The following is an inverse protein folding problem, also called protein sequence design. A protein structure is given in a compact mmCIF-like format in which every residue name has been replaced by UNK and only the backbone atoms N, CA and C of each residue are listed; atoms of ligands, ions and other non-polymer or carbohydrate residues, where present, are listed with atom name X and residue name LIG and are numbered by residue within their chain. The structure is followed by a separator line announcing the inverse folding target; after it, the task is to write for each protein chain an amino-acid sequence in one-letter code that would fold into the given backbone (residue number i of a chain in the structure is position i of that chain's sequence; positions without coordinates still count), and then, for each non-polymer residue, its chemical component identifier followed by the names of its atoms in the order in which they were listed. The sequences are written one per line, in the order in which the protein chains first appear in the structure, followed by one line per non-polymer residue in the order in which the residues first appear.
data_IF_510544682562
#
_entry.id   IF_510544682562
#
_cell.length_a   1.000
_cell.length_b   1.000
_cell.length_c   1.000
_cell.angle_alpha   90.00
_cell.angle_beta   90.00
_cell.angle_gamma   90.00
#
_symmetry.space_group_name_H-M   'P 1'
#
loop_
_entity.id
_entity.type
_entity.pdbx_description
1 polymer ?
#
# COMPACT_ATOMS: atom_id res chain seq x y z
N UNK A 1 -7.73 14.91 -1.90
CA UNK A 1 -8.30 13.46 -2.33
C UNK A 1 -7.19 12.28 -2.33
N UNK A 2 -5.87 12.78 -2.67
CA UNK A 2 -5.17 11.87 -2.53
C UNK A 2 -3.88 11.24 -1.49
N UNK A 3 -4.55 12.17 -0.40
CA UNK A 3 -4.21 11.64 0.96
C UNK A 3 -4.85 10.50 1.60
N UNK A 4 -6.35 10.68 1.38
CA UNK A 4 -7.83 9.41 1.99
C UNK A 4 -7.29 8.27 1.13
N UNK A 5 -7.06 8.25 -0.02
CA UNK A 5 -6.73 7.07 -0.82
C UNK A 5 -5.41 6.10 0.00
N UNK A 6 -4.14 7.45 0.30
CA UNK A 6 -3.12 6.70 0.63
C UNK A 6 -3.24 6.33 2.16
N UNK A 7 -4.64 6.67 3.04
CA UNK A 7 -4.98 6.39 4.07
C UNK A 7 -5.70 4.98 4.35
N UNK A 8 -6.75 4.55 3.37
CA UNK A 8 -7.38 3.41 2.91
C UNK A 8 -6.35 2.36 2.15
N UNK A 9 -5.27 2.96 1.33
CA UNK A 9 -4.05 2.26 1.19
C UNK A 9 -3.40 1.50 2.23
N UNK A 10 -3.15 2.18 3.64
CA UNK A 10 -2.25 1.87 4.46
C UNK A 10 -3.08 0.75 5.45
N UNK A 11 -4.43 1.32 5.55
CA UNK A 11 -5.32 -0.11 6.55
C UNK A 11 -5.54 -1.06 5.07
N UNK A 12 -5.68 -1.10 4.11
CA UNK A 12 -5.82 -2.47 3.66
C UNK A 12 -4.46 -3.05 3.28
N UNK A 13 -3.07 -2.74 3.35
CA UNK A 13 -2.07 -3.16 3.16
C UNK A 13 -1.58 -3.98 4.87
N UNK A 14 -2.69 -3.11 6.10
CA UNK A 14 -2.37 -3.69 7.71
C UNK A 14 -3.19 -4.88 7.61
N UNK A 15 -4.65 -4.92 6.91
CA UNK A 15 -5.27 -5.52 7.40
C UNK A 15 -5.23 -6.90 6.44
N UNK A 16 -4.65 -6.82 5.02
CA UNK A 16 -5.04 -7.72 4.05
C UNK A 16 -3.61 -7.84 3.77
N UNK A 17 -3.63 -9.21 3.23
CA UNK A 17 -2.37 -9.63 2.52
C UNK A 17 -2.28 -9.61 0.83
N UNK A 18 -3.23 -9.16 0.20
CA UNK A 18 -4.13 -9.29 -0.93
C UNK A 18 -2.62 -8.54 -1.80
N UNK A 19 -2.75 -8.71 -3.23
CA UNK A 19 -1.76 -7.87 -4.00
C UNK A 19 -1.59 -6.72 -4.11
N UNK A 20 -0.35 -5.99 -4.26
CA UNK A 20 -0.34 -4.51 -4.31
C UNK A 20 -1.18 -3.99 -5.95
N UNK A 21 -1.08 -5.18 -6.65
CA UNK A 21 -1.62 -4.51 -7.72
C UNK A 21 -3.35 -4.52 -7.46
N UNK A 22 -4.02 -5.30 -6.56
CA UNK A 22 -5.08 -5.13 -6.22
C UNK A 22 -5.51 -3.81 -5.23
N UNK A 23 -4.82 -3.69 -4.25
CA UNK A 23 -4.57 -2.14 -3.44
C UNK A 23 -4.63 -0.55 -4.61
N UNK A 24 -3.95 -1.18 -5.37
CA UNK A 24 -3.45 0.33 -6.19
C UNK A 24 -4.69 0.16 -7.00
N UNK A 25 -5.54 -0.77 -7.36
CA UNK A 25 -6.88 -0.84 -8.28
C UNK A 25 -8.16 -0.55 -7.48
N UNK A 26 -8.15 -0.65 -5.78
CA UNK A 26 -9.05 -0.36 -4.94
C UNK A 26 -8.79 0.72 -4.74
N UNK A 27 -7.37 1.73 -4.69
CA UNK A 27 -7.20 3.06 -4.50
C UNK A 27 -7.64 4.11 -5.68
N UNK A 28 -8.05 3.77 -6.97
CA UNK A 28 -8.70 4.43 -7.49
C UNK A 28 -7.35 4.66 -8.63
N UNK A 29 -5.79 4.09 -8.58
CA UNK A 29 -5.10 4.35 -9.67
C UNK A 29 -4.78 2.80 -10.50
N UNK A 30 -4.33 3.47 -11.66
CA UNK A 30 -4.75 2.50 -13.32
C UNK A 30 -3.31 1.96 -13.05
N UNK A 31 -2.24 2.25 -12.61
CA UNK A 31 -1.01 1.54 -12.89
C UNK A 31 -0.08 2.00 -11.44
N UNK A 32 0.12 0.87 -11.19
CA UNK A 32 1.65 0.34 -9.29
C UNK A 32 2.35 1.54 -9.67
N UNK A 33 2.75 1.98 -10.50
CA UNK A 33 4.26 3.18 -11.02
C UNK A 33 3.34 4.17 -9.88
N UNK A 34 2.34 4.55 -11.13
CA UNK A 34 1.52 6.23 -10.55
C UNK A 34 1.05 5.84 -8.58
N UNK A 35 0.66 4.87 -8.28
CA UNK A 35 0.40 4.66 -7.00
C UNK A 35 1.84 4.63 -6.31
N UNK A 36 2.70 4.08 -6.12
CA UNK A 36 4.08 3.90 -5.66
C UNK A 36 4.69 4.95 -5.50
N UNK A 37 4.62 5.64 -6.88
CA UNK A 37 5.36 7.74 -6.49
C UNK A 37 4.37 8.33 -5.28
N UNK A 38 3.32 8.32 -5.85
CA UNK A 38 2.27 9.22 -4.54
C UNK A 38 2.30 8.42 -3.06
N UNK A 39 2.25 7.07 -2.94
CA UNK A 39 2.39 6.55 -1.88
C UNK A 39 3.63 6.52 -1.64
N UNK A 40 4.70 6.33 -2.23
CA UNK A 40 6.14 6.99 -1.35
C UNK A 40 5.80 8.54 -0.89
N UNK A 41 5.54 9.04 -1.37
CA UNK A 41 5.51 10.77 -1.30
C UNK A 41 4.61 11.08 0.49
N UNK A 42 3.72 10.31 0.65
CA UNK A 42 2.60 10.19 1.51
C UNK A 42 3.49 9.50 2.73
N UNK A 43 3.44 8.40 2.36
CA UNK A 43 4.27 6.72 3.71
C UNK A 43 5.63 7.41 4.06
N UNK A 44 6.66 7.99 3.00
CA UNK A 44 8.01 7.85 2.84
C UNK A 44 8.69 6.64 2.91
N UNK A 45 8.09 5.51 2.02
CA UNK A 45 8.71 4.42 1.55
C UNK A 45 7.35 4.07 0.48
N UNK A 46 8.09 3.08 -0.59
CA UNK A 46 7.10 2.35 -1.37
C UNK A 46 6.17 1.44 -0.26
N UNK A 47 5.25 1.23 -1.51
CA UNK A 47 3.81 0.09 -0.73
C UNK A 47 4.39 -1.25 -0.57
N UNK A 48 5.46 -1.65 -1.33
CA UNK A 48 6.26 -3.00 -1.37
C UNK A 48 6.80 -3.12 -0.70
N UNK A 49 7.83 -2.01 0.51
CA UNK A 49 8.39 -1.80 1.52
C UNK A 49 7.86 -2.15 2.72
N UNK A 50 6.72 -1.49 2.47
CA UNK A 50 5.60 -1.29 3.71
C UNK A 50 5.18 -2.39 3.95
N UNK A 51 4.76 -3.28 2.36
CA UNK A 51 4.09 -4.71 2.59
C UNK A 51 5.29 -5.28 3.20
N UNK A 52 6.71 -5.27 2.78
CA UNK A 52 7.21 -6.21 3.61
C UNK A 52 7.82 -6.07 5.24
N UNK A 53 7.76 -4.94 5.68
CA UNK A 53 7.65 -4.58 7.17
C UNK A 53 6.53 -5.16 7.75
N UNK A 54 5.47 -5.58 7.15
CA UNK A 54 4.16 -5.95 7.95
C UNK A 54 3.90 -7.66 7.69
N UNK A 55 4.12 -7.77 6.29
CA UNK A 55 4.57 -9.56 6.21
C UNK A 55 5.37 -9.83 7.42
N UNK A 56 6.95 -9.38 7.16
CA UNK A 56 7.92 -9.44 8.24
C UNK A 56 7.04 -9.47 10.06
N UNK A 57 6.19 -8.93 10.26
CA UNK A 57 5.36 -8.68 11.49
C UNK A 57 4.65 -9.72 11.96
N UNK A 58 4.10 -10.48 10.93
CA UNK A 58 2.71 -11.48 10.84
C UNK A 58 3.34 -13.01 10.98
N UNK A 59 4.89 -13.31 10.58
CA UNK A 59 5.29 -14.36 10.05
C UNK A 59 6.13 -14.89 11.40
N UNK A 60 5.15 -14.33 12.66
CA UNK A 60 5.28 -15.05 13.99
C UNK A 60 4.31 -15.61 14.82
N UNK A 61 3.00 -16.79 14.35
CA UNK A 61 2.19 -17.24 15.17
C UNK A 61 2.27 -18.87 14.63
#
# INVERSE_FOLDING_TARGET
MQQVRIHAARAMIERDQHDLAHITRACGFYDQSQFGKVFKRFAGMTQAQYRGKMSARGDNA
#
